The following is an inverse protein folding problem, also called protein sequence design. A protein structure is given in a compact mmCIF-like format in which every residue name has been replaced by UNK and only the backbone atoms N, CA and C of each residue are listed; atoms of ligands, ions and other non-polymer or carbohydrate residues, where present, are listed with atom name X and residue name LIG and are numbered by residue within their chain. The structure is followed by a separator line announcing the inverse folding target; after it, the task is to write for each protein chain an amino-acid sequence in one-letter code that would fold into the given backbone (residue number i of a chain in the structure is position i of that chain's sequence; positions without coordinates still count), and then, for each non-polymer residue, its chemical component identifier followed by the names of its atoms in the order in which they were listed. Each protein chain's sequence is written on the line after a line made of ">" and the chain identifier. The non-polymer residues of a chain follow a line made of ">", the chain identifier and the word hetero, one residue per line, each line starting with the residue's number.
data_IF_036737030506
#
_entry.id   IF_036737030506
#
_cell.length_a   1.000
_cell.length_b   1.000
_cell.length_c   1.000
_cell.angle_alpha   90.00
_cell.angle_beta   90.00
_cell.angle_gamma   90.00
#
_symmetry.space_group_name_H-M   'P 1'
#
loop_
_entity.id
_entity.type
_entity.pdbx_description
1 polymer ?
#
# COMPACT_ATOMS: atom_id res chain seq x y z
N UNK A 1 -11.40 -51.44 51.08
CA UNK A 1 -11.70 -50.04 50.19
C UNK A 1 -12.29 -50.83 49.11
N UNK A 2 -13.86 -50.47 49.34
CA UNK A 2 -14.39 -51.07 48.06
C UNK A 2 -14.17 -51.08 46.47
N UNK A 3 -13.73 -51.93 45.43
CA UNK A 3 -12.71 -51.61 44.24
C UNK A 3 -14.50 -50.86 43.71
N UNK A 4 -15.18 -51.23 43.42
CA UNK A 4 -16.11 -50.62 42.86
C UNK A 4 -16.43 -49.09 43.24
N UNK A 5 -16.13 -48.76 45.03
CA UNK A 5 -16.08 -47.05 44.60
C UNK A 5 -14.82 -46.23 44.18
N UNK A 6 -13.59 -47.03 44.05
CA UNK A 6 -12.77 -46.49 43.38
C UNK A 6 -13.29 -46.46 41.72
N UNK A 7 -13.44 -47.63 41.41
CA UNK A 7 -13.91 -47.17 39.71
C UNK A 7 -14.63 -46.25 39.61
N UNK A 8 -15.73 -45.87 40.43
CA UNK A 8 -17.15 -44.93 39.95
C UNK A 8 -16.29 -43.42 40.26
N UNK A 9 -15.11 -43.17 40.83
CA UNK A 9 -14.16 -42.64 41.20
C UNK A 9 -13.53 -42.10 40.47
N UNK A 10 -12.85 -42.94 39.54
CA UNK A 10 -11.89 -42.08 38.60
C UNK A 10 -12.86 -42.31 36.96
N UNK A 11 -13.91 -43.12 37.09
CA UNK A 11 -14.65 -43.43 35.52
C UNK A 11 -15.22 -41.44 35.86
N UNK A 12 -16.10 -40.93 36.94
CA UNK A 12 -16.26 -39.42 37.38
C UNK A 12 -14.96 -39.01 37.11
N UNK A 13 -13.57 -38.73 37.13
CA UNK A 13 -12.79 -37.71 36.98
C UNK A 13 -12.61 -37.55 36.04
N UNK A 14 -12.72 -39.01 35.05
CA UNK A 14 -12.14 -39.07 33.85
C UNK A 14 -13.39 -38.41 32.90
N UNK A 15 -14.43 -38.66 33.14
CA UNK A 15 -15.68 -37.82 32.30
C UNK A 15 -15.54 -36.51 32.40
N UNK A 16 -15.08 -35.92 33.80
CA UNK A 16 -14.95 -34.25 34.16
C UNK A 16 -13.81 -33.91 33.38
N UNK A 17 -12.29 -34.40 33.43
CA UNK A 17 -11.62 -33.87 32.70
C UNK A 17 -12.04 -33.81 30.89
N UNK A 18 -12.59 -34.76 30.58
CA UNK A 18 -13.14 -35.23 29.17
C UNK A 18 -14.08 -33.78 28.86
N UNK A 19 -14.73 -33.54 29.99
CA UNK A 19 -16.09 -32.46 29.27
C UNK A 19 -15.56 -31.14 29.30
N UNK A 20 -14.03 -31.18 30.27
CA UNK A 20 -13.35 -29.56 30.08
C UNK A 20 -12.65 -29.67 29.37
N UNK A 21 -12.25 -30.82 28.62
CA UNK A 21 -11.24 -30.89 27.37
C UNK A 21 -11.88 -30.54 26.11
N UNK A 22 -13.41 -30.82 26.19
CA UNK A 22 -14.13 -31.12 24.73
C UNK A 22 -14.50 -29.39 24.64
N UNK A 23 -15.04 -28.90 26.00
CA UNK A 23 -15.34 -27.79 26.42
C UNK A 23 -14.59 -26.93 25.73
N UNK A 24 -13.19 -26.77 25.71
CA UNK A 24 -12.08 -25.97 25.53
C UNK A 24 -11.67 -26.38 24.36
N UNK A 25 -12.15 -27.24 23.43
CA UNK A 25 -11.69 -27.30 22.00
C UNK A 25 -12.92 -26.89 21.33
N UNK A 26 -14.00 -27.45 21.47
CA UNK A 26 -15.33 -26.23 20.74
C UNK A 26 -14.87 -24.45 21.75
N UNK A 27 -14.30 -24.17 22.51
CA UNK A 27 -14.16 -22.61 22.13
C UNK A 27 -13.11 -22.35 21.90
N UNK A 28 -12.21 -23.38 21.12
CA UNK A 28 -11.16 -22.84 20.41
C UNK A 28 -11.30 -22.72 19.12
N UNK A 29 -12.44 -23.72 18.35
CA UNK A 29 -13.33 -24.07 17.37
C UNK A 29 -13.85 -22.56 17.10
N UNK A 30 -15.03 -22.22 18.03
CA UNK A 30 -15.20 -21.36 17.84
C UNK A 30 -14.63 -19.88 17.81
N UNK A 31 -13.40 -19.62 18.47
CA UNK A 31 -12.57 -18.52 18.58
C UNK A 31 -11.99 -18.34 17.02
N UNK A 32 -11.63 -19.81 16.64
CA UNK A 32 -11.24 -19.93 15.39
C UNK A 32 -12.27 -19.35 13.90
N UNK A 33 -13.57 -20.49 14.30
CA UNK A 33 -14.75 -19.44 13.50
C UNK A 33 -14.99 -17.69 13.04
N UNK A 34 -15.08 -17.60 14.20
CA UNK A 34 -15.11 -15.73 14.57
C UNK A 34 -13.87 -14.96 13.66
N UNK A 35 -13.31 -15.63 14.25
CA UNK A 35 -11.28 -14.72 13.55
C UNK A 35 -11.66 -15.30 12.32
N UNK A 36 -12.13 -16.36 11.57
CA UNK A 36 -12.02 -16.45 9.91
C UNK A 36 -12.73 -15.62 9.02
N UNK A 37 -14.45 -15.68 9.79
CA UNK A 37 -15.36 -14.65 9.92
C UNK A 37 -14.69 -12.91 9.48
N UNK A 38 -14.41 -12.62 10.77
CA UNK A 38 -13.71 -10.86 10.41
C UNK A 38 -13.01 -10.98 9.72
N UNK A 39 -11.70 -11.96 9.60
CA UNK A 39 -10.50 -12.15 8.26
C UNK A 39 -11.80 -11.75 7.00
N UNK A 40 -12.74 -13.02 6.79
CA UNK A 40 -12.97 -13.14 5.66
C UNK A 40 -14.05 -11.65 5.28
N UNK A 41 -14.21 -11.14 6.02
CA UNK A 41 -15.24 -8.82 6.11
C UNK A 41 -13.90 -8.46 6.10
N UNK A 42 -12.98 -8.09 6.41
CA UNK A 42 -12.02 -7.35 6.85
C UNK A 42 -11.02 -7.32 5.32
N UNK A 43 -10.71 -8.55 5.76
CA UNK A 43 -9.39 -8.97 4.54
C UNK A 43 -9.87 -8.61 3.01
N UNK A 44 -10.80 -9.57 2.50
CA UNK A 44 -11.47 -9.43 1.29
C UNK A 44 -12.16 -7.92 1.01
N UNK A 45 -12.58 -7.74 2.24
CA UNK A 45 -12.71 -6.04 0.87
C UNK A 45 -11.76 -4.97 1.22
N UNK A 46 -10.71 -5.05 2.24
CA UNK A 46 -9.59 -4.33 1.78
C UNK A 46 -8.49 -4.83 0.60
N UNK A 47 -8.62 -6.50 -0.12
CA UNK A 47 -7.81 -6.91 -0.79
C UNK A 47 -8.48 -5.89 -2.16
N UNK A 48 -10.33 -6.07 -2.20
CA UNK A 48 -10.58 -5.78 -3.23
C UNK A 48 -10.63 -4.30 -3.57
N UNK A 49 -10.80 -3.65 -2.51
CA UNK A 49 -10.66 -2.33 -2.53
C UNK A 49 -9.35 -1.49 -3.05
N UNK A 50 -7.97 -2.57 -2.78
CA UNK A 50 -6.88 -1.86 -2.92
C UNK A 50 -6.41 -2.41 -4.48
N UNK A 51 -7.30 -3.86 -4.93
CA UNK A 51 -6.96 -3.86 -6.23
C UNK A 51 -7.49 -3.04 -7.58
N UNK A 52 -8.97 -2.56 -6.95
CA UNK A 52 -9.53 -1.42 -7.77
C UNK A 52 -8.87 -0.13 -7.58
N UNK A 53 -8.34 0.05 -6.08
CA UNK A 53 -7.56 1.12 -6.18
C UNK A 53 -6.48 1.20 -7.64
N UNK A 54 -5.41 0.04 -7.58
CA UNK A 54 -4.47 -0.26 -8.07
C UNK A 54 -4.80 -0.14 -9.48
N UNK A 55 -5.51 -0.78 -10.04
CA UNK A 55 -6.39 -0.97 -11.40
C UNK A 55 -6.48 0.45 -12.20
N UNK A 56 -7.27 1.14 -11.38
CA UNK A 56 -7.75 2.25 -11.64
C UNK A 56 -6.37 3.49 -11.66
N UNK A 57 -5.32 3.37 -10.72
CA UNK A 57 -3.78 4.19 -11.08
C UNK A 57 -3.56 3.61 -11.81
N UNK A 58 -3.39 2.49 -12.35
CA UNK A 58 -2.93 1.97 -13.88
C UNK A 58 -3.65 2.39 -15.22
N UNK A 59 -4.58 2.25 -15.25
CA UNK A 59 -5.53 2.60 -16.37
C UNK A 59 -4.93 4.32 -16.62
N UNK A 60 -4.87 4.98 -15.35
CA UNK A 60 -5.12 6.50 -15.66
C UNK A 60 -3.04 6.96 -15.81
N UNK A 61 -2.42 5.72 -15.63
CA UNK A 61 -1.24 5.65 -16.05
C UNK A 61 -0.66 5.36 -16.93
N UNK A 62 -0.92 4.30 -17.58
CA UNK A 62 -0.11 3.52 -18.63
C UNK A 62 -1.47 3.36 -19.64
N UNK A 63 -2.89 3.40 -19.69
CA UNK A 63 -4.28 3.39 -20.10
C UNK A 63 -4.33 4.38 -20.52
N UNK A 64 -5.73 4.37 -21.71
CA UNK A 64 -6.15 5.46 -22.36
C UNK A 64 -7.30 6.24 -20.82
N UNK A 65 -7.19 5.85 -20.28
CA UNK A 65 -8.62 6.42 -18.97
C UNK A 65 -8.69 8.04 -19.05
N UNK A 66 -7.22 8.77 -18.94
CA UNK A 66 -7.42 10.18 -19.41
C UNK A 66 -8.05 10.90 -20.35
N UNK A 67 -7.59 10.31 -21.71
CA UNK A 67 -8.51 10.57 -22.97
C UNK A 67 -9.64 10.03 -23.43
N UNK A 68 -9.97 9.06 -22.91
CA UNK A 68 -11.31 7.82 -22.81
C UNK A 68 -12.20 8.46 -22.04
N UNK A 69 -12.36 9.26 -20.74
CA UNK A 69 -12.93 10.11 -19.91
C UNK A 69 -13.74 11.23 -20.41
N UNK A 70 -12.15 11.78 -20.93
CA UNK A 70 -12.83 13.50 -21.56
C UNK A 70 -13.69 13.29 -23.13
N UNK A 71 -13.53 12.27 -23.73
CA UNK A 71 -14.00 12.22 -25.26
C UNK A 71 -15.45 11.78 -24.86
N UNK A 72 -15.78 10.41 -23.67
CA UNK A 72 -17.22 10.04 -23.59
C UNK A 72 -17.69 10.75 -22.88
N UNK A 73 -17.18 11.55 -21.83
CA UNK A 73 -18.46 12.39 -20.70
C UNK A 73 -17.31 13.67 -20.88
N UNK A 74 -18.09 14.33 -21.97
CA UNK A 74 -16.98 16.08 -22.19
C UNK A 74 -17.39 17.02 -21.20
N UNK A 75 -18.66 16.25 -20.54
CA UNK A 75 -19.74 17.66 -19.52
C UNK A 75 -18.79 17.36 -17.96
N UNK A 76 -18.20 18.84 -17.40
CA UNK A 76 -17.54 18.59 -15.76
C UNK A 76 -18.71 18.82 -15.14
N UNK A 77 -18.97 17.81 -13.72
CA UNK A 77 -20.49 18.12 -12.85
C UNK A 77 -19.60 19.47 -11.95
N UNK A 78 -20.11 20.14 -11.47
CA UNK A 78 -19.47 21.16 -10.77
C UNK A 78 -18.23 21.27 -9.72
N UNK A 79 -17.97 19.95 -9.29
CA UNK A 79 -16.75 19.30 -8.54
C UNK A 79 -15.65 18.54 -9.30
N UNK A 80 -15.89 18.12 -10.54
CA UNK A 80 -14.98 17.63 -11.29
C UNK A 80 -15.41 16.65 -12.26
N UNK A 81 -14.60 15.64 -13.49
CA UNK A 81 -14.79 14.79 -14.12
C UNK A 81 -15.31 13.54 -13.49
N UNK A 82 -16.13 12.86 -14.50
CA UNK A 82 -16.75 11.60 -13.77
C UNK A 82 -15.09 10.80 -12.99
N UNK A 83 -13.69 11.06 -14.00
CA UNK A 83 -12.71 10.26 -13.89
C UNK A 83 -12.34 10.83 -12.69
N UNK A 84 -12.46 11.86 -12.12
CA UNK A 84 -11.57 12.56 -10.80
C UNK A 84 -13.00 11.49 -9.76
N UNK A 85 -14.33 12.09 -9.76
CA UNK A 85 -15.18 11.19 -8.77
C UNK A 85 -14.98 10.11 -8.31
N UNK A 86 -14.96 8.87 -9.73
CA UNK A 86 -14.26 7.41 -9.31
C UNK A 86 -13.21 7.35 -8.53
N UNK A 87 -11.92 8.15 -9.20
CA UNK A 87 -10.57 7.80 -8.80
C UNK A 87 -10.55 8.32 -7.02
N UNK A 88 -11.66 9.14 -6.50
CA UNK A 88 -11.50 9.94 -5.19
C UNK A 88 -12.69 8.86 -4.50
N UNK A 89 -13.36 7.85 -4.97
CA UNK A 89 -14.60 6.98 -4.40
C UNK A 89 -13.76 6.15 -4.21
N UNK A 90 -12.56 5.53 -5.24
CA UNK A 90 -11.68 4.18 -5.46
C UNK A 90 -10.72 4.64 -3.96
N UNK A 91 -9.55 5.81 -3.73
CA UNK A 91 -8.77 6.24 -2.82
C UNK A 91 -9.75 6.36 -1.17
N UNK A 92 -10.94 6.65 -1.08
CA UNK A 92 -11.51 7.09 -0.12
C UNK A 92 -12.43 5.05 0.22
N UNK A 93 -12.78 4.70 -0.76
CA UNK A 93 -12.86 2.96 -0.66
C UNK A 93 -11.64 2.31 -0.09
N UNK A 94 -10.36 2.86 -0.24
CA UNK A 94 -9.21 1.99 0.38
C UNK A 94 -8.74 2.92 1.46
N UNK A 95 -8.82 3.78 2.20
CA UNK A 95 -8.51 4.18 3.13
C UNK A 95 -9.41 3.79 3.89
N UNK A 96 -10.82 3.43 4.04
CA UNK A 96 -11.81 2.83 4.83
C UNK A 96 -11.74 1.76 5.14
N UNK A 97 -11.76 1.05 3.87
CA UNK A 97 -11.04 -0.29 4.47
C UNK A 97 -9.50 -0.91 5.14
N UNK A 98 -8.80 -0.05 4.27
CA UNK A 98 -7.68 -0.30 5.58
C UNK A 98 -7.69 0.20 6.95
N UNK A 99 -8.06 1.44 7.00
CA UNK A 99 -8.18 1.77 8.21
C UNK A 99 -9.36 0.71 9.63
N UNK A 100 -10.30 0.13 8.71
CA UNK A 100 -11.27 -1.00 9.31
C UNK A 100 -10.38 -2.03 9.54
N UNK A 101 -9.78 -2.63 8.77
CA UNK A 101 -8.74 -3.75 8.58
C UNK A 101 -7.52 -3.37 9.73
N UNK A 102 -7.21 -2.39 9.76
CA UNK A 102 -5.82 -2.27 11.09
C UNK A 102 -6.65 -2.16 12.49
N UNK A 103 -7.92 -1.62 12.66
CA UNK A 103 -8.56 -1.34 13.35
C UNK A 103 -9.26 -3.09 14.33
N UNK A 104 -9.35 -4.04 13.57
CA UNK A 104 -10.74 -4.80 13.60
C UNK A 104 -9.42 -6.76 12.92
N UNK A 105 -8.81 -6.64 12.02
CA UNK A 105 -8.72 -7.53 11.28
C UNK A 105 -7.02 -8.06 11.89
N UNK A 106 -6.97 -9.55 11.04
CA UNK A 106 -5.82 -9.81 11.61
C UNK A 106 -4.65 -9.42 11.43
N UNK A 107 -4.47 -8.51 10.44
CA UNK A 107 -2.79 -8.26 9.78
C UNK A 107 -2.49 -6.98 10.38
N UNK A 108 -2.58 -6.60 12.31
CA UNK A 108 -1.99 -6.18 13.19
C UNK A 108 -0.82 -6.31 13.76
N UNK A 109 -0.32 -7.44 13.14
CA UNK A 109 1.38 -8.28 13.89
C UNK A 109 1.72 -8.72 13.05
N UNK A 110 1.47 -8.47 11.72
CA UNK A 110 2.42 -8.23 10.05
C UNK A 110 3.45 -7.48 10.13
N UNK A 111 4.74 -7.68 10.16
CA UNK A 111 5.80 -6.64 9.99
C UNK A 111 5.69 -6.46 8.27
N UNK A 112 5.40 -7.17 7.41
CA UNK A 112 5.38 -6.67 5.93
C UNK A 112 4.29 -5.86 5.31
N UNK A 113 2.97 -6.24 6.11
CA UNK A 113 1.60 -5.72 6.06
C UNK A 113 1.93 -4.30 6.38
N UNK A 114 2.23 -4.05 7.56
CA UNK A 114 2.98 -2.76 8.33
C UNK A 114 3.24 -2.09 7.56
N UNK A 115 4.66 -2.68 7.30
CA UNK A 115 5.72 -2.07 6.29
C UNK A 115 5.20 -1.10 4.95
N UNK A 116 4.58 -2.08 4.26
CA UNK A 116 4.04 -1.79 2.56
C UNK A 116 2.93 -0.77 3.40
N UNK A 117 1.96 -0.86 4.15
CA UNK A 117 0.89 0.25 4.55
C UNK A 117 1.77 1.56 5.05
N UNK A 118 2.80 1.45 5.72
CA UNK A 118 3.07 2.61 6.33
C UNK A 118 4.03 3.12 5.49
N UNK A 119 4.75 2.20 4.24
CA UNK A 119 4.90 2.76 2.73
C UNK A 119 4.30 3.95 2.23
N UNK A 120 2.56 3.04 2.06
CA UNK A 120 2.03 3.72 0.74
C UNK A 120 1.25 5.18 2.06
N UNK A 121 1.22 5.14 2.97
CA UNK A 121 1.14 6.51 3.87
C UNK A 121 2.40 7.34 3.74
N UNK A 122 3.10 7.13 3.72
CA UNK A 122 4.01 8.19 3.63
C UNK A 122 4.37 8.77 2.15
N UNK A 123 3.80 8.18 1.45
CA UNK A 123 3.89 8.72 0.07
C UNK A 123 2.76 9.92 -0.78
N UNK A 124 1.67 8.96 0.20
CA UNK A 124 0.73 10.07 0.02
C UNK A 124 1.09 11.39 1.10
N UNK A 125 1.77 11.57 2.12
CA UNK A 125 1.98 12.23 2.63
C UNK A 125 3.31 13.39 2.30
N UNK A 126 4.12 12.96 1.66
CA UNK A 126 5.25 13.19 1.38
C UNK A 126 5.25 14.81 0.50
N UNK A 127 6.15 15.81 0.82
CA UNK A 127 5.89 16.79 0.51
C UNK A 127 7.39 17.45 -0.56
N UNK A 128 7.88 16.47 -0.26
CA UNK A 128 9.63 16.54 -1.04
C UNK A 128 10.01 15.80 -2.20
N UNK A 129 9.64 14.77 -1.91
CA UNK A 129 9.85 13.86 -2.65
C UNK A 129 9.15 13.48 -4.24
N UNK A 130 8.06 14.35 -3.97
CA UNK A 130 7.87 14.45 -5.60
C UNK A 130 7.09 15.39 -5.66
N UNK A 131 7.27 16.30 -7.10
CA UNK A 131 7.02 17.17 -7.60
C UNK A 131 5.20 17.48 -7.36
N UNK A 132 5.07 18.71 -7.37
CA UNK A 132 3.59 18.71 -6.73
C UNK A 132 2.53 18.19 -5.58
N UNK A 133 1.54 18.79 -5.46
CA UNK A 133 0.59 18.59 -4.13
C UNK A 133 -0.27 17.84 -4.90
N UNK A 134 -0.60 17.57 -6.08
CA UNK A 134 -1.93 16.48 -6.37
C UNK A 134 -1.42 15.44 -5.41
N UNK A 135 -2.39 14.59 -5.70
CA UNK A 135 -2.86 13.05 -4.79
C UNK A 135 -1.83 13.41 -3.56
N UNK A 136 -1.85 14.46 -2.67
CA UNK A 136 -0.90 14.67 -1.40
C UNK A 136 -2.23 14.66 -0.08
N UNK A 137 -2.07 13.54 0.58
CA UNK A 137 -3.41 13.56 1.29
C UNK A 137 -2.92 13.32 2.50
N UNK A 138 -3.39 14.34 4.00
CA UNK A 138 -2.71 13.74 5.49
C UNK A 138 -3.02 13.07 5.91
N UNK A 139 -3.03 11.98 6.94
CA UNK A 139 -3.53 10.81 7.62
C UNK A 139 -5.00 11.91 8.03
N UNK A 140 -5.24 12.64 8.48
CA UNK A 140 -6.59 12.72 9.01
C UNK A 140 -7.69 13.02 7.95
N UNK A 141 -6.89 13.72 6.93
CA UNK A 141 -7.90 14.19 4.83
C UNK A 141 -8.10 12.62 4.87
N UNK A 142 -7.07 11.31 4.78
CA UNK A 142 -7.34 10.05 4.32
C UNK A 142 -8.22 9.51 5.28
N UNK A 143 -8.32 9.40 6.90
CA UNK A 143 -9.13 9.35 7.87
C UNK A 143 -10.84 10.13 7.39
N UNK A 144 -10.79 10.79 7.48
CA UNK A 144 -12.14 11.51 6.79
C UNK A 144 -12.64 10.78 5.78
N UNK A 145 -11.35 10.86 4.51
CA UNK A 145 -12.62 10.49 2.77
C UNK A 145 -12.63 9.00 3.65
N UNK A 146 -11.84 7.94 4.09
CA UNK A 146 -12.31 6.42 4.53
C UNK A 146 -13.34 6.59 5.09
N UNK A 147 -13.49 7.04 5.73
CA UNK A 147 -15.21 7.20 7.21
C UNK A 147 -16.20 7.62 5.89
N UNK A 148 -16.23 8.53 5.15
CA UNK A 148 -17.04 8.80 4.45
C UNK A 148 -17.94 7.89 3.64
N UNK A 149 -17.01 7.44 3.02
CA UNK A 149 -17.59 5.88 2.42
C UNK A 149 -17.57 4.75 2.85
N UNK A 150 -16.84 4.41 3.64
CA UNK A 150 -16.74 3.17 4.60
C UNK A 150 -17.74 3.42 6.00
N UNK A 151 -19.16 2.98 6.09
CA UNK A 151 -19.86 3.00 6.78
C UNK A 151 -19.69 1.89 7.93
N UNK A 152 -20.16 2.20 9.36
CA UNK A 152 -20.48 0.94 10.41
C UNK A 152 -22.02 1.09 10.23
N UNK A 153 -22.87 -0.36 10.14
CA UNK A 153 -24.53 0.04 10.11
C UNK A 153 -24.54 -1.40 11.54
N UNK A 154 -25.10 -1.00 12.54
CA UNK A 154 -25.75 -1.65 13.34
C UNK A 154 -26.50 -2.54 12.37
N UNK A 155 -26.54 -3.73 12.24
CA UNK A 155 -27.83 -4.74 11.96
C UNK A 155 -28.74 -4.90 12.41
N UNK A 156 -29.91 -4.81 11.88
CA UNK A 156 -31.20 -4.71 12.68
C UNK A 156 -31.47 -5.49 13.92
N UNK A 157 -30.72 -6.58 13.87
CA UNK A 157 -30.79 -8.04 15.24
C UNK A 157 -29.26 -7.85 15.96
N UNK A 158 -28.64 -6.62 15.62
CA UNK A 158 -27.91 -6.36 16.67
C UNK A 158 -26.38 -7.48 16.86
N UNK A 159 -26.63 -7.98 16.31
CA UNK A 159 -25.72 -9.60 16.41
C UNK A 159 -24.41 -9.26 15.98
N UNK A 160 -24.01 -8.61 14.56
CA UNK A 160 -22.88 -7.95 13.50
C UNK A 160 -22.83 -7.29 13.63
N UNK A 161 -21.14 -6.58 14.01
CA UNK A 161 -20.96 -5.33 13.35
C UNK A 161 -20.64 -5.10 11.69
N UNK A 162 -21.80 -4.58 10.92
CA UNK A 162 -21.32 -5.02 9.51
C UNK A 162 -21.11 -3.46 9.13
N UNK A 163 -19.43 -3.72 8.36
CA UNK A 163 -19.11 -2.40 7.35
C UNK A 163 -19.42 -2.65 6.46
N UNK A 164 -19.73 -1.58 5.61
CA UNK A 164 -19.83 -1.65 4.23
C UNK A 164 -19.55 -0.70 3.35
N UNK A 165 -19.33 -0.27 2.11
CA UNK A 165 -19.21 0.93 1.35
C UNK A 165 -20.12 1.53 0.67
N UNK A 166 -20.92 2.68 0.86
CA UNK A 166 -21.44 3.00 0.04
C UNK A 166 -21.10 3.02 -1.86
N UNK A 167 -22.10 2.87 -2.36
CA UNK A 167 -22.12 2.86 -4.03
C UNK A 167 -21.76 3.76 -4.85
N UNK A 168 -20.95 4.00 -5.34
CA UNK A 168 -20.34 5.32 -6.59
C UNK A 168 -21.65 5.75 -6.93
N UNK A 169 -22.75 5.59 -7.04
CA UNK A 169 -23.96 6.11 -7.23
C UNK A 169 -24.23 7.48 -5.99
N UNK A 170 -24.18 6.95 -5.21
CA UNK A 170 -24.64 7.33 -3.29
C UNK A 170 -23.15 8.50 -3.13
N UNK A 171 -21.97 7.63 -3.45
CA UNK A 171 -20.98 8.82 -3.32
C UNK A 171 -21.13 10.14 -4.27
N UNK A 172 -21.64 9.57 -5.15
CA UNK A 172 -21.92 11.39 -6.31
C UNK A 172 -22.71 11.89 -5.82
N UNK A 173 -24.00 11.45 -5.14
CA UNK A 173 -24.87 12.37 -4.77
C UNK A 173 -24.29 12.72 -3.44
N UNK A 174 -23.80 12.47 -2.65
CA UNK A 174 -23.05 12.83 -1.10
C UNK A 174 -22.06 13.99 -1.84
N UNK A 175 -21.19 13.70 -2.74
CA UNK A 175 -20.33 14.73 -3.28
C UNK A 175 -21.14 16.21 -3.40
N UNK A 176 -22.44 15.77 -4.36
CA UNK A 176 -23.47 16.93 -4.76
C UNK A 176 -24.05 17.75 -3.63
N UNK A 177 -24.05 17.09 -2.33
CA UNK A 177 -24.94 17.58 -1.77
C UNK A 177 -23.82 18.86 -0.92
N UNK A 178 -24.22 20.04 -0.64
CA UNK A 178 -23.34 21.23 -0.47
C UNK A 178 -23.70 21.30 1.51
N UNK A 179 -24.86 20.42 1.52
CA UNK A 179 -25.56 20.50 3.15
C UNK A 179 -24.86 19.32 3.97
N UNK A 180 -24.59 17.92 2.86
CA UNK A 180 -24.09 17.38 3.36
C UNK A 180 -23.28 17.39 4.50
N UNK A 181 -22.58 15.95 5.72
CA UNK A 181 -22.05 15.74 6.56
C UNK A 181 -20.71 16.28 6.52
N UNK A 182 -20.01 15.49 5.22
CA UNK A 182 -18.54 15.15 4.15
C UNK A 182 -18.96 16.68 3.39
N UNK A 183 -19.07 17.52 3.03
CA UNK A 183 -19.01 18.75 2.45
C UNK A 183 -18.00 18.90 2.21
N UNK A 184 -17.42 19.38 3.18
CA UNK A 184 -16.35 20.10 3.23
C UNK A 184 -15.24 19.65 3.35
N UNK A 185 -15.20 18.42 3.31
CA UNK A 185 -14.14 17.24 3.18
C UNK A 185 -13.93 17.15 2.07
N UNK A 186 -14.94 16.90 0.77
CA UNK A 186 -15.36 17.10 -0.93
C UNK A 186 -14.91 18.28 -1.49
N UNK A 187 -14.90 19.48 -0.42
CA UNK A 187 -14.11 20.53 -0.92
C UNK A 187 -12.74 21.13 -0.48
N UNK A 188 -11.88 20.29 0.12
CA UNK A 188 -10.97 20.74 0.90
C UNK A 188 -9.82 20.92 -0.33
N UNK A 189 -8.86 21.36 -0.52
CA UNK A 189 -7.78 21.79 -1.22
C UNK A 189 -7.26 20.19 -1.59
N UNK A 190 -7.10 19.93 -0.98
CA UNK A 190 -6.14 18.60 -1.26
C UNK A 190 -7.53 17.70 -2.80
N UNK A 191 -8.09 17.51 -2.48
CA UNK A 191 -9.47 17.02 -3.21
C UNK A 191 -9.51 17.85 -4.35
N UNK A 192 -9.64 19.16 -4.49
CA UNK A 192 -9.58 19.67 -5.33
C UNK A 192 -8.25 20.65 -6.21
N UNK A 193 -7.36 20.02 -5.84
CA UNK A 193 -5.52 20.04 -6.46
C UNK A 193 -6.03 18.22 -7.21
N UNK A 194 -6.73 17.15 -6.56
CA UNK A 194 -6.37 16.36 -7.29
C UNK A 194 -7.45 16.34 -8.11
N UNK A 195 -8.57 16.42 -8.35
CA UNK A 195 -9.57 17.11 -9.60
C UNK A 195 -8.99 17.93 -10.05
N UNK A 196 -8.32 18.90 -10.09
CA UNK A 196 -7.55 20.09 -10.72
C UNK A 196 -6.43 19.07 -11.55
N UNK A 197 -6.32 18.21 -11.01
CA UNK A 197 -4.47 17.52 -11.89
C UNK A 197 -5.46 16.60 -12.80
N UNK A 198 -6.23 16.01 -12.67
CA UNK A 198 -7.00 14.97 -13.58
C UNK A 198 -8.01 15.60 -14.22
N UNK A 199 -8.53 16.64 -14.08
CA UNK A 199 -9.42 17.23 -15.31
C UNK A 199 -8.47 17.66 -16.30
N UNK A 200 -7.00 18.26 -16.12
CA UNK A 200 -6.33 19.13 -17.23
C UNK A 200 -5.30 18.05 -17.96
N UNK A 201 -4.87 17.19 -17.88
CA UNK A 201 -4.31 15.95 -18.27
C UNK A 201 -5.43 15.64 -19.25
N UNK A 202 -4.44 15.32 -20.55
CA UNK A 202 -4.96 14.53 -21.38
C UNK A 202 -4.38 13.11 -21.88
N UNK A 203 -2.83 12.68 -20.95
CA UNK A 203 -1.78 12.09 -21.20
C UNK A 203 -1.02 12.20 -20.18
N UNK A 204 -0.83 10.76 -19.38
CA UNK A 204 -0.25 10.52 -18.22
C UNK A 204 0.95 11.52 -17.74
N UNK A 205 1.81 11.91 -18.63
CA UNK A 205 2.89 12.82 -18.81
C UNK A 205 2.51 14.45 -18.14
N UNK A 206 1.10 14.79 -18.40
CA UNK A 206 1.00 16.04 -18.24
C UNK A 206 -0.03 16.00 -16.73
N UNK A 207 0.46 14.55 -16.15
CA UNK A 207 -0.04 14.13 -15.11
C UNK A 207 0.32 14.88 -13.56
N UNK A 208 -0.38 16.06 -12.82
CA UNK A 208 0.48 16.53 -12.00
C UNK A 208 0.60 15.38 -10.85
N UNK A 209 1.85 15.11 -9.91
CA UNK A 209 1.76 13.97 -9.26
C UNK A 209 1.65 12.39 -10.05
N UNK A 210 2.19 12.29 -11.24
CA UNK A 210 2.51 11.15 -12.33
C UNK A 210 3.05 10.41 -11.64
N UNK A 211 4.45 11.11 -10.93
CA UNK A 211 5.29 9.70 -10.21
C UNK A 211 4.56 9.46 -8.50
N UNK A 212 4.10 10.18 -8.36
CA UNK A 212 3.27 9.42 -6.85
C UNK A 212 2.49 8.95 -6.97
N UNK A 213 1.45 8.95 -8.26
CA UNK A 213 0.86 7.74 -8.61
C UNK A 213 1.34 6.38 -8.96
N UNK A 214 2.36 6.31 -9.85
CA UNK A 214 3.16 5.25 -10.19
C UNK A 214 3.62 4.31 -9.00
N UNK A 215 4.80 5.43 -8.24
CA UNK A 215 4.93 4.68 -6.94
C UNK A 215 3.93 3.44 -6.18
N UNK A 216 3.03 4.98 -6.06
CA UNK A 216 1.88 3.95 -4.93
C UNK A 216 1.27 2.88 -5.52
N UNK A 217 1.41 2.96 -7.17
CA UNK A 217 0.27 2.19 -8.00
C UNK A 217 1.39 0.66 -7.62
N UNK A 218 2.49 0.52 -7.95
CA UNK A 218 3.51 -0.35 -7.61
C UNK A 218 3.82 -0.55 -5.84
N UNK A 219 3.17 -0.43 -5.33
CA UNK A 219 3.50 -0.15 -3.98
C UNK A 219 2.02 -1.30 -3.47
N UNK A 220 1.27 -1.04 -3.98
CA UNK A 220 -0.18 -1.63 -3.87
C UNK A 220 -0.30 -2.91 -4.49
N UNK A 221 0.53 -3.22 -6.29
CA UNK A 221 0.82 -4.30 -6.55
C UNK A 221 1.62 -5.61 -5.38
N UNK A 222 2.40 -4.30 -4.29
CA UNK A 222 3.25 -5.50 -4.01
C UNK A 222 2.65 -6.12 -2.41
N UNK A 223 1.79 -4.76 -2.02
CA UNK A 223 0.74 -5.05 -1.65
C UNK A 223 -0.20 -6.64 -1.54
N UNK A 224 -1.09 -6.59 -2.21
CA UNK A 224 -1.92 -7.17 -2.96
C UNK A 224 -1.12 -8.68 -2.91
N UNK A 225 -0.18 -8.81 -3.68
CA UNK A 225 0.49 -10.00 -4.34
C UNK A 225 1.15 -10.84 -3.26
N UNK A 226 1.36 -9.71 -1.81
CA UNK A 226 1.40 -10.82 -0.32
C UNK A 226 0.20 -11.04 0.51
N UNK A 227 -0.46 -10.67 0.47
CA UNK A 227 -1.91 -10.82 1.07
C UNK A 227 -2.30 -12.08 0.58
N UNK A 228 -2.44 -12.20 -1.60
CA UNK A 228 -2.72 -13.43 -2.40
C UNK A 228 -1.71 -14.46 -1.15
N UNK A 229 -0.82 -14.42 -1.41
CA UNK A 229 0.16 -15.30 -0.97
C UNK A 229 -0.02 -15.78 0.41
N UNK A 230 -0.49 -15.31 1.22
CA UNK A 230 -0.37 -15.35 2.87
C UNK A 230 -2.13 -15.88 3.09
N UNK A 231 -2.56 -15.39 2.12
CA UNK A 231 -4.71 -16.22 2.11
C UNK A 231 -4.98 -17.03 1.17
N UNK A 232 -4.23 -17.40 0.43
CA UNK A 232 -3.65 -18.47 -0.60
C UNK A 232 -5.19 -18.47 -1.41
N UNK A 233 -5.58 -17.34 -1.92
CA UNK A 233 -6.34 -16.78 -2.71
C UNK A 233 -6.17 -15.52 -3.72
N UNK A 234 -6.34 -15.58 -4.67
CA UNK A 234 -6.66 -14.24 -5.48
C UNK A 234 -7.84 -13.64 -6.08
N UNK A 235 -7.30 -12.14 -5.37
CA UNK A 235 -9.00 -10.56 -5.71
C UNK A 235 -8.76 -11.42 -7.57
N UNK A 236 -8.28 -11.34 -8.12
CA UNK A 236 -8.47 -11.15 -9.48
C UNK A 236 -7.26 -12.27 -10.55
N UNK A 237 -7.99 -12.42 -11.78
CA UNK A 237 -7.54 -13.92 -12.28
C UNK A 237 -6.40 -13.46 -13.11
N UNK A 238 -5.99 -12.25 -13.71
CA UNK A 238 -5.30 -11.09 -14.02
C UNK A 238 -3.97 -11.12 -13.71
N UNK A 239 -2.95 -11.42 -14.16
CA UNK A 239 -1.71 -10.98 -13.82
C UNK A 239 -1.74 -9.13 -13.87
N UNK A 240 -1.57 -8.44 -12.78
CA UNK A 240 -1.36 -7.38 -12.27
C UNK A 240 0.73 -6.90 -12.92
N UNK A 241 -0.21 -5.69 -13.83
CA UNK A 241 1.08 -4.72 -14.10
C UNK A 241 2.05 -4.08 -13.62
N UNK A 242 2.77 -3.18 -13.38
CA UNK A 242 3.58 -2.14 -12.68
C UNK A 242 3.30 -1.04 -13.79
N UNK A 243 3.10 0.07 -12.83
CA UNK A 243 3.54 1.20 -13.77
C UNK A 243 4.54 1.40 -13.92
N UNK A 244 5.05 2.20 -15.40
CA UNK A 244 6.19 2.98 -15.50
C UNK A 244 6.75 4.24 -14.61
N UNK A 245 7.92 4.23 -13.50
CA UNK A 245 7.71 5.17 -13.06
C UNK A 245 8.65 6.15 -14.56
N UNK A 246 8.53 7.60 -14.18
CA UNK A 246 8.39 8.60 -15.67
C UNK A 246 8.88 9.84 -14.71
N UNK A 247 9.32 10.66 -15.43
CA UNK A 247 10.02 11.91 -14.99
C UNK A 247 11.75 11.74 -14.61
N UNK A 248 11.83 12.75 -13.50
CA UNK A 248 13.26 13.20 -13.12
C UNK A 248 13.89 11.74 -12.33
N UNK A 249 12.59 11.33 -11.71
CA UNK A 249 13.16 9.99 -11.24
C UNK A 249 13.28 8.79 -12.26
N UNK A 250 12.52 8.57 -13.04
CA UNK A 250 13.29 7.61 -14.08
C UNK A 250 14.50 7.82 -14.50
N UNK A 251 14.69 9.11 -14.74
CA UNK A 251 15.95 9.28 -14.94
C UNK A 251 17.14 9.30 -14.36
N UNK A 252 17.06 9.56 -12.86
CA UNK A 252 18.05 9.34 -11.90
C UNK A 252 18.15 7.38 -11.67
N UNK A 253 17.54 6.99 -12.02
CA UNK A 253 17.80 5.54 -12.14
C UNK A 253 17.52 4.67 -13.30
N UNK A 254 17.76 5.64 -14.45
CA UNK A 254 18.33 5.12 -15.53
C UNK A 254 19.70 5.39 -15.85
N UNK A 255 20.48 6.46 -15.08
CA UNK A 255 21.66 7.12 -14.70
C UNK A 255 22.47 5.59 -13.49
N UNK A 256 21.59 5.63 -12.78
CA UNK A 256 21.93 4.45 -11.81
C UNK A 256 22.17 3.21 -12.30
N UNK A 257 21.40 2.65 -13.34
CA UNK A 257 21.14 1.29 -13.89
C UNK A 257 22.15 0.83 -14.98
N UNK A 258 23.10 2.41 -15.36
CA UNK A 258 24.08 1.95 -16.39
C UNK A 258 25.57 1.69 -15.55
N UNK A 259 25.47 2.02 -14.22
CA UNK A 259 26.48 1.41 -13.90
C UNK A 259 26.27 0.15 -12.58
N UNK A 260 25.01 0.06 -12.37
CA UNK A 260 24.41 -1.22 -11.38
C UNK A 260 22.51 -1.63 -11.81
N UNK A 261 22.57 -2.46 -11.51
CA UNK A 261 21.06 -2.93 -11.87
C UNK A 261 20.51 -2.90 -10.71
N UNK A 262 19.17 -2.15 -10.46
CA UNK A 262 18.54 -1.92 -9.29
C UNK A 262 17.46 -2.99 -9.31
N UNK A 263 17.85 -3.91 -8.35
CA UNK A 263 17.24 -5.64 -7.83
C UNK A 263 15.39 -4.65 -7.44
N UNK A 264 15.46 -4.11 -6.37
CA UNK A 264 14.64 -4.02 -5.30
C UNK A 264 14.71 -2.32 -4.84
N UNK A 265 13.41 -1.65 -4.91
CA UNK A 265 13.39 -0.26 -3.88
C UNK A 265 11.92 -0.34 -3.25
N UNK A 266 12.41 0.52 -2.19
CA UNK A 266 11.05 0.84 -1.45
C UNK A 266 11.55 2.23 -0.62
N UNK A 267 10.76 2.99 -0.30
CA UNK A 267 11.06 3.87 0.58
C UNK A 267 12.17 3.95 1.31
N UNK A 268 13.03 4.82 1.79
CA UNK A 268 14.34 4.65 2.65
C UNK A 268 15.08 3.15 2.41
N UNK A 269 15.18 2.06 1.25
CA UNK A 269 15.51 1.57 1.00
C UNK A 269 16.07 1.05 -0.78
N UNK A 270 16.96 0.68 -1.24
CA UNK A 270 17.21 0.40 -2.16
C UNK A 270 18.32 -0.84 -2.38
N UNK A 271 17.98 -1.95 -3.22
CA UNK A 271 18.98 -3.12 -3.44
C UNK A 271 19.45 -2.60 -5.13
N UNK A 272 21.12 -2.96 -5.00
CA UNK A 272 21.22 -2.62 -6.36
C UNK A 272 22.15 -3.95 -6.42
N UNK A 273 22.28 -4.80 -7.77
CA UNK A 273 23.01 -5.67 -8.75
C UNK A 273 24.52 -4.52 -9.21
N UNK A 274 25.46 -5.18 -8.55
CA UNK A 274 26.61 -4.55 -8.89
C UNK A 274 27.92 -5.80 -9.80
N UNK A 275 27.67 -5.99 -10.51
CA UNK A 275 28.56 -7.01 -11.38
C UNK A 275 30.00 -7.27 -10.98
N UNK A 276 30.93 -6.07 -10.94
CA UNK A 276 32.32 -5.93 -10.61
C UNK A 276 32.02 -6.35 -8.86
N UNK A 277 31.28 -6.60 -7.61
CA UNK A 277 31.51 -7.05 -6.54
C UNK A 277 31.87 -8.13 -6.61
N UNK A 278 31.45 -9.28 -7.75
CA UNK A 278 31.47 -10.45 -7.45
C UNK A 278 33.81 -10.98 -8.20
N UNK A 279 34.22 -9.74 -8.60
CA UNK A 279 35.50 -9.88 -9.34
C UNK A 279 36.54 -9.04 -8.98
N UNK A 280 36.26 -8.03 -7.28
CA UNK A 280 36.82 -7.74 -7.00
C UNK A 280 36.48 -7.15 -5.61
N UNK A 281 37.55 -7.38 -4.91
CA UNK A 281 36.99 -7.77 -3.29
C UNK A 281 37.39 -6.46 -2.85
N UNK A 282 38.49 -5.51 -3.58
CA UNK A 282 39.37 -4.58 -3.10
C UNK A 282 38.21 -3.26 -3.60
N UNK A 283 37.13 -3.34 -4.21
CA UNK A 283 36.21 -2.84 -4.76
C UNK A 283 34.97 -2.61 -3.64
N UNK A 284 34.59 -3.52 -2.65
CA UNK A 284 33.74 -3.72 -2.51
C UNK A 284 33.88 -2.87 -1.04
N UNK A 285 35.27 -3.40 -0.31
CA UNK A 285 35.77 -2.12 0.79
C UNK A 285 35.27 -0.71 0.43
N UNK A 286 36.15 -0.06 -0.81
CA UNK A 286 35.91 0.64 -1.33
C UNK A 286 35.14 1.51 -1.33
N UNK A 287 33.87 1.04 -1.97
CA UNK A 287 32.63 1.48 -2.12
C UNK A 287 31.73 1.19 -1.06
N UNK A 288 32.23 0.58 0.08
CA UNK A 288 31.20 0.78 1.27
C UNK A 288 31.51 2.26 2.20
N UNK A 289 32.98 2.04 1.80
CA UNK A 289 33.66 3.13 2.54
C UNK A 289 32.85 4.63 1.85
N UNK A 290 33.58 4.81 0.57
CA UNK A 290 32.51 5.51 -0.08
C UNK A 290 31.20 6.03 -0.10
N UNK A 291 30.60 5.05 0.23
CA UNK A 291 28.89 5.01 0.10
C UNK A 291 28.62 5.34 1.85
N UNK A 292 29.38 5.10 2.80
CA UNK A 292 29.34 5.25 3.87
C UNK A 292 29.59 6.93 4.15
N UNK A 293 30.12 7.71 3.48
CA UNK A 293 29.95 9.14 3.37
C UNK A 293 29.42 9.99 2.61
N UNK A 294 28.29 9.07 2.31
CA UNK A 294 26.66 9.57 1.41
C UNK A 294 25.67 10.32 2.78
N UNK A 295 25.89 11.53 2.74
CA UNK A 295 24.86 11.76 3.71
C UNK A 295 23.41 11.44 3.85
N UNK A 296 23.07 10.87 5.07
CA UNK A 296 21.57 10.45 5.36
C UNK A 296 21.52 8.58 4.81
N UNK A 297 22.61 8.10 4.03
CA UNK A 297 22.31 6.81 4.53
C UNK A 297 22.50 6.02 6.05
N UNK A 298 21.93 5.69 6.22
CA UNK A 298 21.44 4.92 7.52
C UNK A 298 22.18 3.35 7.87
N UNK A 299 22.14 2.66 6.72
CA UNK A 299 22.92 1.38 6.90
C UNK A 299 23.31 0.89 5.27
N UNK A 300 24.37 0.18 5.06
CA UNK A 300 25.20 -0.43 4.01
C UNK A 300 24.96 -1.79 4.21
N UNK A 301 25.03 -2.63 3.39
CA UNK A 301 25.02 -4.50 3.57
C UNK A 301 25.49 -4.55 2.22
N UNK A 302 26.73 -5.38 1.89
CA UNK A 302 27.14 -5.34 0.82
C UNK A 302 27.51 -6.52 0.76
N UNK A 303 27.07 -7.70 0.20
CA UNK A 303 26.84 -9.29 -0.53
C UNK A 303 28.13 -9.54 -1.76
N UNK A 304 29.24 -9.70 -1.73
CA UNK A 304 30.40 -9.82 -2.85
C UNK A 304 29.52 -11.48 -3.30
N UNK A 305 29.00 -12.37 -2.81
CA UNK A 305 28.32 -13.41 -3.20
C UNK A 305 27.29 -13.38 -3.97
N UNK A 306 26.66 -12.34 -3.40
CA UNK A 306 25.02 -11.85 -4.73
C UNK A 306 25.53 -10.96 -5.42
N UNK A 307 26.16 -10.20 -5.22
CA UNK A 307 27.33 -9.16 -6.22
C UNK A 307 25.88 -8.21 -6.01
N UNK A 308 25.46 -7.53 -4.97
CA UNK A 308 24.68 -6.83 -4.58
C UNK A 308 24.92 -5.67 -3.09
N UNK A 309 24.54 -4.91 -3.26
CA UNK A 309 24.63 -3.86 -2.02
C UNK A 309 22.62 -3.43 -1.69
N UNK A 310 22.81 -3.56 -0.51
CA UNK A 310 21.66 -3.00 -0.01
C UNK A 310 21.92 -1.80 1.04
N UNK A 311 21.31 -0.74 0.56
CA UNK A 311 20.86 0.63 0.76
C UNK A 311 20.09 1.16 1.80
N UNK A 312 20.20 1.43 3.34
CA UNK A 312 19.25 1.90 3.44
C UNK A 312 19.38 3.74 3.99
N UNK A 313 18.61 3.98 3.87
CA UNK A 313 18.34 5.87 3.29
C UNK A 313 17.75 6.31 4.22
N UNK A 314 17.22 7.66 5.01
CA UNK A 314 16.19 8.15 5.50
C UNK A 314 15.08 8.88 3.92
N UNK A 315 13.95 8.02 4.61
CA UNK A 315 12.75 7.92 3.44
C UNK A 315 12.15 9.80 3.06
N UNK A 316 13.02 10.99 3.89
CA UNK A 316 12.16 12.22 3.38
C UNK A 316 13.06 12.18 1.89
N UNK A 317 14.35 11.85 2.01
CA UNK A 317 15.10 12.36 0.73
C UNK A 317 14.26 11.94 -0.57
N UNK A 318 14.47 12.74 -1.66
CA UNK A 318 14.03 12.30 -3.01
C UNK A 318 14.77 11.23 -3.47
N UNK A 319 14.28 9.86 -3.83
CA UNK A 319 14.62 9.17 -4.50
C UNK A 319 15.98 9.79 -5.47
N UNK A 320 15.44 10.19 -6.27
CA UNK A 320 16.01 11.38 -7.46
C UNK A 320 17.51 12.05 -6.97
N UNK A 321 17.69 12.79 -5.52
CA UNK A 321 18.80 13.49 -5.16
C UNK A 321 19.80 12.02 -4.55
N UNK A 322 18.58 11.07 -3.82
CA UNK A 322 19.71 9.91 -3.46
C UNK A 322 20.22 8.98 -4.96
N UNK A 323 19.41 8.78 -5.20
CA UNK A 323 19.92 8.01 -6.44
C UNK A 323 21.09 9.02 -7.13
N UNK A 324 21.25 10.30 -7.45
CA UNK A 324 22.30 10.72 -7.80
C UNK A 324 23.39 10.63 -7.28
N UNK A 325 23.35 10.97 -5.76
CA UNK A 325 24.64 10.94 -5.01
C UNK A 325 25.43 9.04 -5.04
N UNK A 326 24.20 8.19 -5.13
CA UNK A 326 24.67 7.19 -4.98
C UNK A 326 25.04 6.52 -6.16
N UNK A 327 25.02 7.20 -7.26
CA UNK A 327 25.44 7.18 -8.79
C UNK A 327 27.22 7.96 -8.93
N UNK A 328 27.06 8.92 -8.54
CA UNK A 328 28.30 9.48 -8.18
C UNK A 328 29.20 9.29 -7.39
N UNK A 329 28.66 8.91 -6.57
CA UNK A 329 29.90 7.82 -5.58
C UNK A 329 30.55 6.81 -5.67
N UNK A 330 29.34 5.74 -6.86
CA UNK A 330 29.81 4.23 -7.48
C UNK A 330 30.93 4.71 -8.41
N UNK A 331 30.54 5.95 -9.22
CA UNK A 331 31.53 6.03 -10.59
C UNK A 331 33.17 7.14 -10.13
N UNK A 332 32.60 7.97 -8.93
CA UNK A 332 34.02 8.21 -7.94
C UNK A 332 35.04 6.22 -7.55
N UNK A 333 34.13 5.31 -7.13
CA UNK A 333 34.76 4.22 -6.73
C UNK A 333 35.46 3.58 -7.92
N UNK A 334 34.83 3.32 -9.64
CA UNK A 334 35.10 2.83 -10.47
C UNK A 334 36.37 3.93 -11.42
N UNK A 335 36.24 5.18 -10.56
CA UNK A 335 37.30 5.51 -11.36
C UNK A 335 38.72 5.99 -10.20
N UNK A 336 38.63 5.34 -9.22
CA UNK A 336 39.73 5.56 -8.30
C UNK A 336 41.02 4.07 -8.50
N UNK A 337 40.47 3.12 -9.17
CA UNK A 337 41.61 1.76 -9.58
C UNK A 337 41.53 2.31 -10.93
#
# INVERSE_FOLDING_TARGET
>A
MNPALLISILSALAAGVWSVWTWKEEQAKERQNKRDQMAALFVNSFMLATEELQARLYGILEGDDLAFYKKEYPGKNEFGSPLAIETLYRLAQYFGWKNHTFRHGPYTRDPRVIELIRQIGAIFENRTRFPGDAFRFTFEERASLGEAVVHYTRDVMGFIPAYHAITLPEFQQDINDNSGKYAQLYRSQAVQRMFAAIDRADRPEELEGVERLAVLQNLMVDLINYLEDMEGFSVSSKKRRRARIRGAMAKALHELAAIATVVHQTPGRIRLKIPRLKTDDTYALHLQSLLDTVDQVRSIGISVSAASVVINFSPEIPLTEFAGRVTKTIEMGISAN
#
